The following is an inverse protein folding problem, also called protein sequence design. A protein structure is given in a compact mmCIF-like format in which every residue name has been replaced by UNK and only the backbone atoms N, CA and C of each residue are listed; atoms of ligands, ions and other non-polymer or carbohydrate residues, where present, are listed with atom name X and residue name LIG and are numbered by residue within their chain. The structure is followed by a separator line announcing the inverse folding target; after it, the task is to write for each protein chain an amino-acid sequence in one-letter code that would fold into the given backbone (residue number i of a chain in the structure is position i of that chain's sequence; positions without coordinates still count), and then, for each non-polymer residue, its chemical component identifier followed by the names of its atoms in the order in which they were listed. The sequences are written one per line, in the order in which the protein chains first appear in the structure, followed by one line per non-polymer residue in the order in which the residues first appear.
data_IF_952481562843
#
_entry.id   IF_952481562843
#
_cell.length_a   1.000
_cell.length_b   1.000
_cell.length_c   1.000
_cell.angle_alpha   90.00
_cell.angle_beta   90.00
_cell.angle_gamma   90.00
#
_symmetry.space_group_name_H-M   'P 1'
#
loop_
_entity.id
_entity.type
_entity.pdbx_description
1 polymer ?
#
# COMPACT_ATOMS: atom_id res chain seq x y z
N UNK A 1 -7.82 -25.05 5.18
CA UNK A 1 -8.31 -24.53 5.00
C UNK A 1 -7.62 -23.80 3.60
N UNK A 2 -8.81 -23.36 3.31
CA UNK A 2 -8.40 -22.83 1.90
C UNK A 2 -8.54 -20.86 2.29
N UNK A 3 -6.99 -20.65 1.36
CA UNK A 3 -6.94 -19.02 1.64
C UNK A 3 -8.06 -18.39 1.30
N UNK A 4 -8.58 -17.03 2.41
CA UNK A 4 -9.47 -16.54 1.99
C UNK A 4 -9.36 -15.46 0.57
N UNK A 5 -10.18 -15.65 -0.16
CA UNK A 5 -10.16 -14.77 -1.29
C UNK A 5 -8.53 -15.55 -2.47
N UNK A 6 -8.62 -16.56 -2.93
CA UNK A 6 -7.32 -17.30 -3.29
C UNK A 6 -7.59 -16.72 -4.81
N UNK A 7 -7.90 -16.32 -5.48
CA UNK A 7 -8.15 -15.47 -6.94
C UNK A 7 -7.98 -14.04 -6.55
N UNK A 8 -7.62 -13.55 -5.55
CA UNK A 8 -7.54 -11.77 -5.71
C UNK A 8 -6.07 -10.89 -5.80
N UNK A 9 -6.30 -10.69 -7.33
CA UNK A 9 -5.28 -10.13 -8.24
C UNK A 9 -4.98 -8.90 -7.60
N UNK A 10 -6.11 -7.76 -7.25
CA UNK A 10 -6.14 -6.53 -7.24
C UNK A 10 -6.44 -6.09 -5.79
N UNK A 11 -6.24 -5.32 -4.58
CA UNK A 11 -6.84 -4.98 -3.61
C UNK A 11 -6.98 -3.48 -3.69
N UNK A 12 -8.51 -2.85 -3.61
CA UNK A 12 -8.45 -1.31 -3.56
C UNK A 12 -9.39 -1.28 -2.46
N UNK A 13 -8.50 0.22 -1.93
CA UNK A 13 -9.03 0.62 -0.56
C UNK A 13 -8.99 2.47 -0.66
N UNK A 14 -10.30 2.62 -0.95
CA UNK A 14 -10.71 4.17 -0.87
C UNK A 14 -11.04 4.76 0.24
N UNK A 15 -10.50 6.04 1.12
CA UNK A 15 -11.71 6.19 2.26
C UNK A 15 -10.77 7.59 2.81
N UNK A 16 -11.89 8.16 3.74
CA UNK A 16 -11.35 9.37 4.06
C UNK A 16 -10.24 9.01 5.53
N UNK A 17 -9.14 10.00 5.26
CA UNK A 17 -8.15 9.37 6.21
C UNK A 17 -7.28 8.99 5.75
N UNK A 18 -6.20 8.53 7.12
CA UNK A 18 -4.93 7.93 6.43
C UNK A 18 -5.04 6.32 6.74
N UNK A 19 -4.32 5.57 5.44
CA UNK A 19 -4.67 4.18 5.66
C UNK A 19 -3.72 3.31 6.97
N UNK A 20 -4.20 2.24 7.06
CA UNK A 20 -2.81 1.53 8.09
C UNK A 20 -2.43 0.51 7.52
N UNK A 21 -0.97 1.59 7.04
CA UNK A 21 0.27 1.26 6.51
C UNK A 21 0.74 -0.07 7.20
N UNK A 22 0.38 -0.92 8.44
CA UNK A 22 0.92 -2.00 9.04
C UNK A 22 -0.15 -3.48 8.50
N UNK A 23 -1.01 -3.24 7.55
CA UNK A 23 -1.89 -4.38 7.03
C UNK A 23 -1.14 -4.72 6.17
N UNK A 24 -0.77 -4.08 5.32
CA UNK A 24 -0.77 -4.13 3.79
C UNK A 24 0.23 -5.76 3.83
N UNK A 25 1.60 -5.76 4.86
CA UNK A 25 2.40 -7.08 4.46
C UNK A 25 1.04 -8.23 4.33
N UNK A 26 -0.07 -8.14 5.52
CA UNK A 26 -0.94 -9.14 5.96
C UNK A 26 -1.86 -9.34 4.62
N UNK A 27 -1.70 -8.99 3.92
CA UNK A 27 -2.38 -8.46 2.03
C UNK A 27 -1.93 -9.68 1.26
N UNK A 28 -0.54 -9.20 1.55
CA UNK A 28 0.92 -9.93 0.41
C UNK A 28 1.36 -11.21 0.95
N UNK A 29 1.42 -11.55 2.46
CA UNK A 29 1.52 -13.07 2.77
C UNK A 29 0.85 -14.03 2.59
N UNK A 30 1.13 -15.41 2.49
CA UNK A 30 0.28 -16.41 2.44
C UNK A 30 -0.28 -16.58 3.91
N UNK A 31 -1.71 -16.77 4.23
CA UNK A 31 -1.90 -17.31 4.69
C UNK A 31 -1.78 -18.56 5.79
N UNK A 32 -1.30 -19.53 4.80
CA UNK A 32 -0.60 -20.73 5.49
C UNK A 32 1.25 -20.38 5.17
N UNK A 33 2.05 -20.68 6.20
CA UNK A 33 3.30 -21.21 6.61
C UNK A 33 3.83 -22.57 6.56
N UNK A 34 3.59 -22.68 4.80
CA UNK A 34 3.64 -24.10 4.83
C UNK A 34 4.83 -24.10 3.50
N UNK A 35 5.98 -24.72 3.39
CA UNK A 35 6.81 -24.93 2.38
C UNK A 35 5.70 -25.48 1.13
N UNK A 36 6.37 -24.24 0.31
CA UNK A 36 5.14 -24.68 -0.86
C UNK A 36 4.00 -23.82 -1.22
N UNK A 37 3.44 -22.77 0.09
CA UNK A 37 2.59 -22.36 0.02
C UNK A 37 3.14 -21.05 -1.37
N UNK A 38 1.82 -21.18 -2.53
CA UNK A 38 2.26 -20.28 -3.10
C UNK A 38 1.49 -18.53 -2.58
N UNK A 39 2.02 -17.82 -2.92
CA UNK A 39 2.08 -16.34 -2.71
C UNK A 39 0.36 -16.20 -3.14
N UNK A 40 -0.04 -15.49 -2.08
CA UNK A 40 -1.07 -14.77 -3.09
C UNK A 40 -0.90 -14.41 -4.23
N UNK A 41 -2.26 -14.50 -5.11
CA UNK A 41 -2.08 -13.79 -6.38
C UNK A 41 -2.27 -12.05 -6.56
N UNK A 42 -1.60 -11.60 -5.46
CA UNK A 42 -1.96 -10.02 -5.48
C UNK A 42 -0.67 -9.46 -6.41
N UNK A 43 -1.39 -8.95 -7.55
CA UNK A 43 -0.29 -8.08 -8.32
C UNK A 43 -0.64 -6.59 -8.39
N UNK A 44 -1.93 -6.25 -7.54
CA UNK A 44 -1.81 -4.73 -7.51
C UNK A 44 -2.03 -4.28 -5.99
N UNK A 45 -1.99 -3.17 -5.83
CA UNK A 45 -2.29 -2.82 -4.78
C UNK A 45 -2.31 -1.33 -4.64
N UNK A 46 -4.06 -0.93 -4.62
CA UNK A 46 -4.24 0.85 -4.55
C UNK A 46 -4.77 1.17 -3.05
N UNK A 47 -4.26 2.83 -2.81
CA UNK A 47 -4.55 3.11 -1.62
C UNK A 47 -5.39 4.78 -2.33
N UNK A 48 -6.46 4.81 -1.46
CA UNK A 48 -6.56 6.28 -2.20
C UNK A 48 -6.88 7.07 -0.73
N UNK A 49 -6.05 7.69 -0.08
CA UNK A 49 -6.56 8.56 0.90
C UNK A 49 -6.71 10.30 0.58
N UNK A 50 -7.96 10.40 1.62
CA UNK A 50 -8.22 12.00 1.01
C UNK A 50 -8.56 12.28 2.47
N UNK A 51 -7.48 13.38 2.56
CA UNK A 51 -7.40 14.18 3.82
C UNK A 51 -7.66 15.88 3.79
N UNK A 52 -8.20 16.31 4.54
CA UNK A 52 -8.28 17.90 4.80
C UNK A 52 -7.01 18.93 4.43
N UNK A 53 -6.77 19.37 3.66
CA UNK A 53 -6.13 20.34 3.33
C UNK A 53 -5.10 20.60 3.89
N UNK A 54 -4.83 20.80 5.43
CA UNK A 54 -4.03 20.72 6.26
C UNK A 54 -3.75 19.93 6.87
N UNK A 55 -4.04 18.83 6.27
CA UNK A 55 -3.29 17.67 7.07
C UNK A 55 -1.86 17.15 6.57
N UNK A 56 -1.05 16.94 7.21
CA UNK A 56 -0.01 16.83 7.13
C UNK A 56 0.07 15.36 6.68
N UNK A 57 1.34 15.75 5.05
CA UNK A 57 1.69 14.08 4.55
C UNK A 57 2.43 13.32 5.41
N UNK A 58 1.73 12.04 5.30
CA UNK A 58 2.01 10.63 5.98
C UNK A 58 2.30 9.74 5.04
N UNK A 59 3.90 9.91 5.23
CA UNK A 59 4.64 8.94 4.07
C UNK A 59 4.22 7.48 4.86
N UNK A 60 4.71 6.43 3.78
CA UNK A 60 4.71 4.53 4.33
C UNK A 60 5.72 4.74 5.52
N UNK A 61 5.60 3.88 6.48
CA UNK A 61 6.47 4.00 7.57
C UNK A 61 7.40 2.82 6.84
N UNK A 62 8.96 3.26 7.27
CA UNK A 62 9.85 2.79 6.60
C UNK A 62 10.28 1.26 6.50
N UNK A 63 9.77 1.06 7.61
CA UNK A 63 9.62 -0.78 7.94
C UNK A 63 8.51 -1.31 7.17
N UNK A 64 7.80 -0.85 7.06
CA UNK A 64 6.34 -1.36 6.02
C UNK A 64 6.80 -0.66 4.60
N UNK A 65 7.16 0.26 4.22
CA UNK A 65 7.82 0.46 2.66
C UNK A 65 9.11 -0.43 2.64
N UNK A 66 10.08 -0.93 3.06
CA UNK A 66 11.40 -1.43 2.76
C UNK A 66 10.73 -3.24 2.88
N UNK A 67 9.88 -3.23 3.48
CA UNK A 67 9.12 -4.92 3.32
C UNK A 67 8.63 -5.05 2.31
N UNK A 68 7.80 -3.59 1.68
CA UNK A 68 7.20 -3.81 0.30
C UNK A 68 7.84 -3.60 -0.92
N UNK A 69 9.79 -3.29 -0.61
CA UNK A 69 10.25 -3.19 -1.45
C UNK A 69 10.79 -4.49 -2.17
N UNK A 70 10.52 -5.32 -1.02
CA UNK A 70 10.65 -6.93 -1.69
C UNK A 70 9.52 -7.86 -2.45
N UNK A 71 8.90 -7.05 -2.78
CA UNK A 71 7.46 -7.48 -3.36
C UNK A 71 7.44 -7.39 -5.20
N UNK A 72 8.75 -7.54 -5.89
CA UNK A 72 8.91 -6.80 -6.89
C UNK A 72 7.49 -6.84 -8.03
N UNK A 73 7.25 -7.80 -7.86
CA UNK A 73 5.77 -8.71 -9.30
C UNK A 73 4.15 -7.86 -8.61
N UNK A 74 4.58 -6.92 -7.42
CA UNK A 74 3.55 -5.86 -7.20
C UNK A 74 3.49 -4.83 -7.35
N UNK A 75 2.72 -4.46 -8.00
CA UNK A 75 1.94 -3.00 -8.35
C UNK A 75 1.55 -2.59 -7.43
N UNK A 76 2.37 -1.52 -6.51
CA UNK A 76 1.90 -0.39 -5.71
C UNK A 76 1.57 1.24 -6.10
N UNK A 77 -0.09 1.44 -5.43
CA UNK A 77 -0.21 3.04 -6.37
C UNK A 77 -1.09 3.33 -5.25
N UNK A 78 -0.28 4.36 -4.34
CA UNK A 78 -0.30 5.19 -3.05
C UNK A 78 -0.96 6.65 -3.38
N UNK A 79 -2.16 7.52 -3.14
CA UNK A 79 -1.90 8.46 -3.70
C UNK A 79 -2.78 8.90 -2.29
N UNK A 80 -2.22 10.30 -2.06
CA UNK A 80 -3.03 11.38 -0.88
C UNK A 80 -3.60 12.33 -1.69
N UNK A 81 -4.79 12.11 -1.40
CA UNK A 81 -5.60 13.48 -2.02
C UNK A 81 -6.33 14.50 -1.57
N UNK A 82 -6.06 15.90 -0.76
CA UNK A 82 -6.33 16.62 -0.42
C UNK A 82 -8.13 17.04 -0.68
N UNK A 83 -8.87 16.84 -0.29
CA UNK A 83 -10.19 17.23 -0.15
C UNK A 83 -11.20 18.46 -1.08
N UNK A 84 -9.93 19.04 -1.34
CA UNK A 84 -10.44 20.78 -1.76
C UNK A 84 -10.71 20.19 -2.76
N UNK A 85 -11.32 19.99 -3.96
CA UNK A 85 -11.49 20.69 -5.67
C UNK A 85 -10.00 20.57 -6.43
N UNK A 86 -9.27 19.82 -7.40
CA UNK A 86 -8.63 20.40 -8.47
C UNK A 86 -6.95 20.48 -7.92
N UNK A 87 -6.62 19.43 -6.91
CA UNK A 87 -5.52 19.41 -6.06
C UNK A 87 -5.02 17.94 -7.10
N UNK A 88 -3.72 17.96 -7.46
CA UNK A 88 -2.94 17.14 -7.86
C UNK A 88 -2.74 16.10 -6.28
N UNK A 89 -3.05 14.76 -6.61
CA UNK A 89 -2.50 13.77 -5.67
C UNK A 89 -1.45 13.36 -5.10
N UNK A 90 -1.21 13.54 -4.13
CA UNK A 90 0.49 13.20 -3.82
C UNK A 90 0.69 11.91 -4.29
N UNK A 91 1.51 11.15 -4.66
CA UNK A 91 2.24 10.26 -4.90
C UNK A 91 2.79 9.28 -3.83
N UNK A 92 2.29 8.78 -2.79
CA UNK A 92 2.91 8.68 -1.39
C UNK A 92 4.41 7.20 -1.47
N UNK A 93 4.07 6.31 -2.64
CA UNK A 93 5.08 5.47 -3.26
C UNK A 93 6.57 6.06 -3.29
N UNK A 94 6.14 7.45 -4.60
CA UNK A 94 7.40 7.88 -5.04
C UNK A 94 7.91 9.08 -4.28
N UNK A 95 6.82 9.54 -2.99
CA UNK A 95 7.60 10.91 -1.80
C UNK A 95 8.14 10.03 -1.17
N UNK A 96 7.70 8.59 -0.83
CA UNK A 96 8.48 7.63 0.21
C UNK A 96 10.05 7.34 -0.34
N UNK A 97 9.72 7.20 -1.81
CA UNK A 97 10.90 6.18 -2.08
C UNK A 97 12.34 7.79 -1.99
N UNK A 98 11.88 9.04 -2.62
CA UNK A 98 12.75 10.07 -2.25
C UNK A 98 13.34 10.31 -1.11
N UNK A 99 12.18 10.25 -0.12
CA UNK A 99 12.63 10.61 1.42
C UNK A 99 13.51 9.57 2.02
N UNK A 100 13.58 8.43 1.66
CA UNK A 100 14.40 6.87 2.04
C UNK A 100 15.84 7.13 1.04
N UNK A 101 15.71 7.61 0.09
CA UNK A 101 17.04 7.45 -0.72
C UNK A 101 17.69 8.59 -0.35
N UNK A 102 17.69 9.81 0.72
CA UNK A 102 18.40 10.76 0.92
C UNK A 102 18.95 10.30 2.31
N UNK A 103 18.77 9.63 2.92
CA UNK A 103 19.59 8.83 4.05
C UNK A 103 20.96 7.88 3.65
#
# INVERSE_FOLDING_TARGET
MHPFLPSLETFQWEGRGYYPWDTIPGLLRPVIPMEGARHRPLKSVKINCVVDKEAPILYIPNDVFQHLLGYSDVKFEFTLNASAYGSIGVDLWKASLEKYSEL
#
